data_IF_416220570139
#
_entry.id   IF_416220570139
#
_cell.length_a   1.000
_cell.length_b   1.000
_cell.length_c   1.000
_cell.angle_alpha   90.00
_cell.angle_beta   90.00
_cell.angle_gamma   90.00
#
_symmetry.space_group_name_H-M   'P 1'
#
loop_
_entity.id
_entity.type
_entity.pdbx_description
1 polymer ?
#
# COMPACT_ATOMS: atom_id res chain seq x y z
N UNK A 1 36.03 39.42 69.54
CA UNK A 1 35.14 38.26 70.31
C UNK A 1 33.55 37.97 69.57
N UNK A 2 33.43 36.73 69.37
CA UNK A 2 31.87 35.96 68.87
C UNK A 2 31.52 36.36 67.36
N UNK A 3 31.84 35.22 66.61
CA UNK A 3 31.62 34.42 65.54
C UNK A 3 29.79 34.74 65.62
N UNK A 4 29.36 35.07 64.01
CA UNK A 4 28.12 34.07 63.66
C UNK A 4 28.36 34.19 62.78
N UNK A 5 27.63 32.69 62.34
CA UNK A 5 27.58 31.92 60.80
C UNK A 5 26.68 32.07 60.55
N UNK A 6 26.35 32.25 58.65
CA UNK A 6 25.02 32.33 58.55
C UNK A 6 25.72 31.89 56.66
N UNK A 7 25.05 30.57 56.61
CA UNK A 7 24.79 29.75 55.24
C UNK A 7 23.69 30.89 54.35
N UNK A 8 24.85 30.41 52.97
CA UNK A 8 23.61 30.99 52.04
C UNK A 8 23.57 29.39 50.99
N UNK A 9 22.02 29.08 50.51
CA UNK A 9 21.72 28.35 49.76
C UNK A 9 22.29 28.72 48.58
N UNK A 10 22.83 28.10 47.72
CA UNK A 10 23.06 27.93 46.44
C UNK A 10 22.36 27.25 45.56
N UNK A 11 21.25 28.16 45.03
CA UNK A 11 20.13 27.82 44.19
C UNK A 11 20.67 27.67 42.94
N UNK A 12 20.95 26.40 42.53
CA UNK A 12 20.94 26.15 40.79
C UNK A 12 19.87 26.64 40.05
N UNK A 13 20.77 27.22 39.01
CA UNK A 13 19.51 27.76 38.12
C UNK A 13 19.64 27.41 36.89
N UNK A 14 19.53 25.79 36.29
CA UNK A 14 19.53 25.00 35.16
C UNK A 14 19.18 25.74 34.12
N UNK A 15 19.95 26.32 33.15
CA UNK A 15 19.24 26.45 31.48
C UNK A 15 18.96 26.07 31.25
N UNK A 16 17.79 25.16 30.87
CA UNK A 16 17.55 24.17 29.41
C UNK A 16 17.97 24.83 28.50
N UNK A 17 18.52 25.14 27.82
CA UNK A 17 18.44 25.71 26.20
C UNK A 17 18.19 24.10 25.93
N UNK A 18 16.89 24.57 25.07
CA UNK A 18 16.05 23.52 23.73
C UNK A 18 16.63 23.68 22.89
N UNK A 19 17.03 22.43 21.81
CA UNK A 19 17.53 22.68 20.71
C UNK A 19 16.46 22.52 19.91
N UNK A 20 15.62 23.91 19.43
CA UNK A 20 14.68 23.93 18.64
C UNK A 20 15.48 22.94 17.22
N UNK A 21 14.98 21.92 16.85
CA UNK A 21 14.85 20.84 15.50
C UNK A 21 14.32 22.08 14.45
N UNK A 22 14.86 21.86 13.65
CA UNK A 22 14.12 22.81 12.32
C UNK A 22 12.73 21.52 12.12
N UNK A 23 11.85 22.30 11.92
CA UNK A 23 10.71 21.89 11.94
C UNK A 23 10.78 21.14 10.37
N UNK A 24 11.07 19.95 10.35
CA UNK A 24 11.09 18.95 8.78
C UNK A 24 9.79 20.30 7.79
N UNK A 25 10.37 21.07 7.30
CA UNK A 25 9.47 21.21 6.30
C UNK A 25 8.89 20.03 5.17
N UNK A 26 7.39 19.84 5.71
CA UNK A 26 6.94 18.74 4.35
C UNK A 26 6.74 19.59 3.14
N UNK A 27 7.84 19.70 2.56
CA UNK A 27 7.69 19.44 0.91
C UNK A 27 7.75 18.56 0.67
N UNK A 28 6.02 17.43 1.05
CA UNK A 28 5.70 16.28 0.21
C UNK A 28 4.78 16.26 -0.80
N UNK A 29 5.26 16.06 -1.81
CA UNK A 29 3.82 16.35 -3.00
C UNK A 29 2.49 15.48 -2.92
N UNK A 30 1.71 15.46 -1.57
CA UNK A 30 1.12 14.54 -0.71
C UNK A 30 1.30 13.20 -1.09
N UNK A 31 0.69 12.57 -0.20
CA UNK A 31 1.21 11.23 0.72
C UNK A 31 -0.41 10.47 1.14
N UNK A 32 -0.46 9.43 1.23
CA UNK A 32 -2.09 8.77 1.89
C UNK A 32 -1.71 7.12 1.86
N UNK A 33 -2.71 6.71 1.48
CA UNK A 33 -3.03 5.10 1.49
C UNK A 33 -2.42 4.59 0.95
N UNK A 34 -1.56 3.72 0.34
CA UNK A 34 -2.19 1.90 -0.39
C UNK A 34 -2.98 1.11 0.14
N UNK A 35 -3.89 1.79 -1.36
CA UNK A 35 -5.26 0.90 -2.03
C UNK A 35 -4.93 0.02 -2.96
N UNK A 36 -6.13 -0.51 -2.99
CA UNK A 36 -6.19 -2.08 -4.08
C UNK A 36 -7.67 -2.60 -4.66
N UNK A 37 -7.59 -2.05 -6.09
CA UNK A 37 -9.03 -2.78 -6.60
C UNK A 37 -8.84 -4.30 -7.17
N UNK A 38 -8.96 -5.19 -7.28
CA UNK A 38 -9.04 -6.54 -7.65
C UNK A 38 -9.77 -6.65 -8.96
N UNK A 39 -9.45 -6.34 -9.85
CA UNK A 39 -10.54 -6.73 -11.20
C UNK A 39 -10.57 -8.28 -11.40
N UNK A 40 -9.84 -9.11 -10.53
CA UNK A 40 -9.64 -10.40 -11.08
C UNK A 40 -10.06 -11.45 -10.32
N UNK A 41 -10.42 -12.76 -11.07
CA UNK A 41 -11.22 -13.80 -10.12
C UNK A 41 -10.01 -14.60 -8.69
N UNK A 42 -8.59 -14.13 -9.25
CA UNK A 42 -7.51 -14.45 -7.97
C UNK A 42 -7.68 -13.35 -7.02
N UNK A 43 -7.51 -14.16 -6.02
CA UNK A 43 -6.92 -13.61 -4.60
C UNK A 43 -5.55 -12.50 -4.63
N UNK A 44 -5.58 -11.49 -4.18
CA UNK A 44 -3.99 -11.07 -4.23
C UNK A 44 -3.57 -11.07 -2.85
N UNK A 45 -3.06 -12.08 -2.62
CA UNK A 45 -2.51 -12.87 -1.20
C UNK A 45 -1.79 -11.47 -0.83
N UNK A 46 -0.79 -11.06 -1.04
CA UNK A 46 -0.07 -9.64 -0.70
C UNK A 46 0.10 -8.35 -1.94
N UNK A 47 0.45 -7.31 -1.54
CA UNK A 47 1.26 -6.58 -2.62
C UNK A 47 1.94 -5.50 -2.27
N UNK A 48 2.90 -4.65 -2.84
CA UNK A 48 3.96 -3.77 -2.40
C UNK A 48 3.85 -2.48 -3.66
N UNK A 49 4.03 -1.51 -3.30
CA UNK A 49 4.27 -0.09 -4.47
C UNK A 49 5.78 0.13 -4.11
N UNK A 50 6.88 -0.11 -4.74
CA UNK A 50 8.03 0.63 -4.89
C UNK A 50 8.29 -0.24 -3.28
N UNK A 51 8.44 -1.42 -3.20
CA UNK A 51 8.60 -2.26 -1.97
C UNK A 51 7.73 -1.72 -0.45
N UNK A 52 6.84 -1.04 -0.43
CA UNK A 52 6.16 -0.28 0.68
C UNK A 52 5.04 -1.32 0.29
N UNK A 53 4.43 -1.86 1.68
CA UNK A 53 3.70 -2.94 1.76
C UNK A 53 2.07 -2.45 1.24
N UNK A 54 1.31 -2.85 1.10
CA UNK A 54 -0.27 -2.32 1.20
C UNK A 54 -1.39 -3.58 1.95
N UNK A 55 -0.15 -3.82 2.95
CA UNK A 55 -0.90 -4.52 4.62
C UNK A 55 -1.91 -5.48 3.74
N UNK A 56 -3.07 -5.41 3.28
CA UNK A 56 -4.15 -6.21 2.73
C UNK A 56 -4.15 -7.25 2.27
N UNK A 57 -5.00 -8.49 2.13
CA UNK A 57 -4.73 -9.41 1.09
C UNK A 57 -6.44 -8.56 0.05
N UNK A 58 -6.77 -8.50 -1.12
CA UNK A 58 -7.49 -8.15 -1.79
C UNK A 58 -8.22 -9.20 -2.35
N UNK A 59 -9.11 -10.05 -2.20
CA UNK A 59 -10.57 -11.02 -2.22
C UNK A 59 -10.78 -10.34 -4.16
N UNK A 60 -10.87 -11.83 -4.49
CA UNK A 60 -11.34 -12.01 -6.02
C UNK A 60 -12.93 -10.77 -5.98
N UNK A 61 -12.46 -9.73 -6.92
CA UNK A 61 -13.69 -8.88 -7.70
C UNK A 61 -14.09 -7.66 -6.26
N UNK A 62 -12.83 -6.99 -5.22
CA UNK A 62 -12.77 -6.37 -4.63
C UNK A 62 -12.58 -5.49 -4.09
N UNK A 63 -12.44 -4.35 -3.15
CA UNK A 63 -11.47 -3.64 -2.74
C UNK A 63 -10.85 -3.58 -1.42
N UNK A 64 -9.69 -2.80 -1.03
CA UNK A 64 -9.37 -3.00 0.13
C UNK A 64 -8.11 -2.03 0.22
N UNK A 65 -7.16 -2.28 1.39
CA UNK A 65 -6.00 -1.92 1.48
C UNK A 65 -6.22 -1.07 3.35
N UNK A 66 -5.44 -0.02 2.73
CA UNK A 66 -4.64 1.26 4.54
C UNK A 66 -3.53 1.30 4.95
N UNK A 67 -2.24 0.39 3.69
CA UNK A 67 -1.15 0.44 3.60
C UNK A 67 -0.69 1.86 3.98
N UNK A 68 0.41 1.66 4.38
CA UNK A 68 0.53 3.65 5.45
C UNK A 68 1.66 4.06 3.93
N UNK A 69 1.90 5.26 4.21
CA UNK A 69 3.31 6.64 3.85
C UNK A 69 3.91 6.45 2.52
N UNK A 70 2.37 5.95 1.11
CA UNK A 70 2.71 6.15 -0.03
C UNK A 70 3.11 7.95 0.18
N UNK A 71 4.26 8.09 -1.06
CA UNK A 71 4.26 9.56 -0.94
C UNK A 71 4.94 9.78 -2.26
N UNK A 72 4.59 11.14 -2.74
CA UNK A 72 5.43 11.68 -4.42
C UNK A 72 5.98 12.62 -4.05
N UNK A 73 6.90 13.64 -5.41
CA UNK A 73 7.49 14.47 -5.35
C UNK A 73 6.45 15.73 -5.46
N UNK A 74 6.62 16.86 -4.83
CA UNK A 74 6.06 17.70 -5.17
C UNK A 74 5.16 17.93 -6.71
N UNK A 75 5.99 17.81 -7.48
CA UNK A 75 5.72 17.78 -8.45
C UNK A 75 6.02 16.58 -9.59
N UNK A 76 4.58 16.17 -10.07
CA UNK A 76 5.22 15.26 -11.34
C UNK A 76 5.83 15.45 -12.53
N UNK A 77 6.92 14.59 -13.37
CA UNK A 77 7.44 14.74 -14.33
C UNK A 77 7.35 13.64 -15.08
N UNK A 78 7.25 13.71 -16.72
CA UNK A 78 7.03 12.97 -17.65
C UNK A 78 8.06 11.73 -17.47
N UNK A 79 7.72 10.25 -17.46
CA UNK A 79 8.63 9.21 -17.34
C UNK A 79 8.32 8.88 -16.07
N UNK A 80 7.94 9.32 -14.64
CA UNK A 80 7.79 8.73 -13.19
C UNK A 80 7.11 7.56 -13.46
N UNK A 81 7.30 6.20 -12.82
CA UNK A 81 7.18 5.20 -12.49
C UNK A 81 7.14 4.79 -11.33
N UNK A 82 6.43 3.82 -11.07
CA UNK A 82 6.20 2.82 -9.54
C UNK A 82 6.39 1.75 -9.89
N UNK A 83 6.60 0.62 -9.34
CA UNK A 83 6.85 -1.04 -9.23
C UNK A 83 5.84 -0.91 -8.31
N UNK A 84 4.82 -2.08 -8.94
CA UNK A 84 4.38 -3.04 -8.24
C UNK A 84 4.52 -4.44 -8.03
N UNK A 85 4.69 -5.42 -6.80
CA UNK A 85 4.87 -6.48 -6.85
C UNK A 85 3.47 -6.85 -6.22
N UNK A 86 3.33 -8.07 -6.68
CA UNK A 86 1.98 -8.91 -5.85
C UNK A 86 1.88 -10.41 -6.15
N UNK A 87 1.37 -11.06 -5.75
CA UNK A 87 0.96 -12.28 -5.55
C UNK A 87 -0.26 -12.89 -5.64
N UNK A 88 -0.88 -13.58 -6.85
CA UNK A 88 -2.16 -13.84 -6.71
C UNK A 88 -1.80 -15.63 -6.12
N UNK A 89 -3.04 -16.29 -6.01
CA UNK A 89 -3.37 -17.27 -5.42
C UNK A 89 -4.82 -17.67 -5.80
N UNK A 90 -5.52 -18.52 -4.96
CA UNK A 90 -6.96 -19.10 -5.14
C UNK A 90 -7.45 -18.38 -3.71
N UNK A 91 -8.29 -17.99 -3.90
CA UNK A 91 -9.37 -16.50 -2.81
C UNK A 91 -10.27 -17.33 -2.28
N UNK A 92 -10.20 -18.58 -2.36
CA UNK A 92 -11.67 -19.82 -1.65
C UNK A 92 -10.65 -21.08 -0.55
N UNK A 93 -11.78 -21.07 0.08
CA UNK A 93 -11.70 -22.72 0.84
C UNK A 93 -12.76 -23.63 0.14
N UNK A 94 -12.66 -23.37 -0.68
CA UNK A 94 -13.17 -24.47 -1.62
C UNK A 94 -12.09 -26.22 -1.72
N UNK A 95 -12.72 -27.11 -1.12
CA UNK A 95 -12.24 -28.43 -1.44
C UNK A 95 -10.97 -28.62 -0.29
N UNK A 96 -11.31 -27.40 0.68
CA UNK A 96 -10.59 -28.00 2.22
C UNK A 96 -11.27 -28.82 3.12
N UNK A 97 -10.39 -30.11 3.06
CA UNK A 97 -10.82 -31.34 4.06
C UNK A 97 -11.30 -31.36 5.35
N UNK A 98 -11.17 -30.35 5.87
CA UNK A 98 -11.30 -30.45 7.40
C UNK A 98 -9.82 -30.98 8.11
N UNK A 99 -9.67 -30.63 9.09
CA UNK A 99 -8.59 -31.04 9.90
C UNK A 99 -8.51 -32.21 10.37
N UNK A 100 -9.78 -32.98 10.50
CA UNK A 100 -9.45 -34.37 10.99
C UNK A 100 -8.43 -35.68 10.51
N UNK A 101 -8.33 -35.45 8.79
CA UNK A 101 -7.01 -36.06 8.01
C UNK A 101 -5.92 -35.09 7.89
N UNK A 102 -4.85 -35.23 8.48
CA UNK A 102 -3.73 -35.31 8.50
C UNK A 102 -3.19 -34.71 7.02
N UNK A 103 -2.98 -36.10 6.27
CA UNK A 103 -2.47 -36.18 4.93
C UNK A 103 -3.53 -35.60 3.87
N UNK A 104 -4.64 -35.55 3.99
CA UNK A 104 -5.61 -34.71 3.26
C UNK A 104 -5.18 -33.24 3.32
N UNK A 105 -5.05 -32.96 4.47
CA UNK A 105 -5.09 -31.63 4.60
C UNK A 105 -3.49 -30.84 4.26
N UNK A 106 -2.31 -31.49 4.32
CA UNK A 106 -1.08 -31.26 3.82
C UNK A 106 -1.17 -31.37 2.23
N UNK A 107 -1.81 -32.27 1.72
CA UNK A 107 -2.15 -32.21 0.34
C UNK A 107 -2.95 -31.27 -0.27
N UNK A 108 -4.03 -30.68 0.13
CA UNK A 108 -4.76 -29.36 0.09
C UNK A 108 -4.08 -28.12 -0.02
N UNK A 109 -3.11 -28.01 0.91
CA UNK A 109 -2.07 -26.84 0.91
C UNK A 109 -1.06 -26.62 0.01
N UNK A 110 -0.58 -28.01 -0.32
CA UNK A 110 0.11 -28.23 -1.00
C UNK A 110 0.02 -28.01 -2.71
N UNK A 111 -1.10 -27.82 -2.83
CA UNK A 111 -2.28 -28.18 -4.22
C UNK A 111 -2.53 -26.73 -4.12
N UNK A 112 -3.20 -25.76 -3.41
CA UNK A 112 -3.35 -23.84 -2.66
C UNK A 112 -2.17 -23.59 -2.98
N UNK A 113 -1.04 -23.79 -2.28
CA UNK A 113 0.49 -23.40 -2.92
C UNK A 113 0.91 -23.27 -4.03
N UNK A 114 0.50 -24.28 -4.89
CA UNK A 114 1.13 -24.46 -6.16
C UNK A 114 0.52 -23.55 -7.16
N UNK A 115 -0.84 -23.34 -6.47
CA UNK A 115 -1.45 -22.42 -7.68
C UNK A 115 -1.18 -20.90 -7.49
N UNK A 116 0.38 -20.56 -6.66
CA UNK A 116 0.55 -19.32 -6.09
C UNK A 116 1.19 -18.37 -7.60
N UNK A 117 1.24 -16.98 -7.70
CA UNK A 117 2.25 -16.60 -8.71
C UNK A 117 2.45 -15.42 -8.10
N UNK A 118 4.10 -15.27 -8.50
CA UNK A 118 4.58 -14.05 -8.38
C UNK A 118 4.62 -13.09 -10.03
N UNK A 119 4.22 -12.14 -9.07
CA UNK A 119 4.08 -10.86 -10.15
C UNK A 119 4.93 -9.46 -10.02
N UNK A 120 5.62 -8.51 -11.15
CA UNK A 120 6.23 -7.68 -10.97
C UNK A 120 6.22 -6.93 -12.09
N UNK A 121 5.73 -5.55 -12.03
CA UNK A 121 5.79 -4.54 -13.42
C UNK A 121 5.70 -3.26 -13.08
N UNK A 122 6.56 -2.47 -13.63
CA UNK A 122 6.55 -0.89 -13.46
C UNK A 122 5.95 -0.79 -14.18
N UNK A 123 4.78 0.40 -13.84
CA UNK A 123 3.57 1.22 -14.94
C UNK A 123 3.98 2.37 -14.51
N UNK A 124 3.71 3.08 -15.48
CA UNK A 124 3.92 5.08 -15.17
C UNK A 124 2.67 5.34 -14.29
N UNK A 125 3.37 5.93 -13.49
CA UNK A 125 2.35 6.57 -12.48
C UNK A 125 1.80 8.33 -13.23
N UNK A 126 0.41 7.80 -13.65
CA UNK A 126 -0.11 9.62 -14.07
C UNK A 126 -0.01 10.59 -13.82
N UNK A 127 0.15 11.82 -14.09
CA UNK A 127 -0.02 12.92 -14.15
C UNK A 127 -0.57 13.66 -12.96
N UNK A 128 0.04 13.60 -11.85
CA UNK A 128 -1.07 14.68 -10.92
C UNK A 128 -1.00 15.86 -10.98
N UNK A 129 -0.14 16.49 -11.54
CA UNK A 129 0.26 18.41 -11.44
C UNK A 129 -1.10 18.82 -11.75
N UNK A 130 -1.68 19.68 -10.80
CA UNK A 130 -2.65 20.56 -10.76
C UNK A 130 -3.74 19.47 -9.58
N UNK A 131 -3.46 18.53 -8.91
CA UNK A 131 -4.25 17.80 -8.35
C UNK A 131 -4.00 17.45 -6.99
N UNK A 132 -5.24 17.25 -6.19
CA UNK A 132 -4.52 16.65 -5.27
C UNK A 132 -3.88 15.30 -4.97
N UNK A 133 -3.50 15.25 -4.09
CA UNK A 133 -2.79 13.32 -4.05
C UNK A 133 -2.92 12.69 -3.00
N UNK A 134 -3.69 11.69 -2.83
CA UNK A 134 -4.93 10.81 -1.47
C UNK A 134 -3.88 9.40 -0.85
N UNK A 135 -2.49 9.44 -2.14
CA UNK A 135 -2.43 8.44 -1.61
C UNK A 135 -2.20 7.34 -3.14
N UNK A 136 -2.22 6.23 -3.55
CA UNK A 136 -2.03 5.40 -4.67
C UNK A 136 -3.09 4.16 -4.57
N UNK A 137 -4.11 4.20 -4.99
CA UNK A 137 -4.72 2.87 -5.89
C UNK A 137 -4.30 2.23 -7.20
N UNK A 138 -3.99 0.81 -6.39
CA UNK A 138 -3.55 -0.44 -7.43
C UNK A 138 -4.43 -0.48 -8.06
N UNK A 139 -5.14 -1.21 -9.26
CA UNK A 139 -5.91 -1.96 -9.96
C UNK A 139 -5.02 -3.01 -10.79
N UNK A 140 -5.52 -4.05 -10.14
CA UNK A 140 -5.19 -5.68 -10.93
C UNK A 140 -5.73 -5.99 -11.60
N UNK A 141 -5.71 -5.62 -12.92
CA UNK A 141 -6.63 -6.38 -14.07
C UNK A 141 -6.34 -8.11 -14.61
N UNK A 142 -7.38 -8.70 -15.37
CA UNK A 142 -6.93 -9.64 -15.74
C UNK A 142 -5.76 -9.59 -16.83
N UNK A 143 -5.34 -10.78 -17.10
CA UNK A 143 -3.86 -11.00 -17.68
C UNK A 143 -2.62 -10.21 -17.35
N UNK A 144 -2.54 -10.74 -15.68
CA UNK A 144 -1.59 -9.94 -15.22
C UNK A 144 -0.80 -8.58 -15.06
N UNK A 145 -2.04 -7.87 -15.71
CA UNK A 145 -1.95 -6.03 -15.50
C UNK A 145 -2.10 -5.30 -14.87
N UNK A 146 -1.17 -4.26 -14.59
CA UNK A 146 -1.97 -3.26 -13.60
C UNK A 146 -1.73 -1.70 -14.16
N UNK A 147 -2.86 -1.34 -13.30
CA UNK A 147 -2.98 0.53 -13.40
C UNK A 147 -2.80 0.67 -11.94
N UNK A 148 -2.26 1.99 -12.02
CA UNK A 148 -2.58 3.17 -10.47
C UNK A 148 -3.39 4.03 -10.71
N UNK A 149 -3.30 4.74 -9.55
CA UNK A 149 -3.79 6.19 -9.70
C UNK A 149 -3.85 6.85 -8.22
N UNK A 150 -3.41 8.24 -8.08
CA UNK A 150 -3.29 8.91 -6.72
C UNK A 150 -4.58 9.82 -6.49
N UNK A 151 -5.91 9.25 -7.52
CA UNK A 151 -7.07 10.15 -7.42
C UNK A 151 -7.55 10.13 -5.79
N UNK A 152 -8.03 11.33 -5.40
CA UNK A 152 -8.70 11.71 -4.16
C UNK A 152 -10.13 11.24 -4.46
N UNK A 153 -10.85 11.02 -5.63
CA UNK A 153 -11.98 10.17 -5.93
C UNK A 153 -12.26 8.70 -5.43
N UNK A 154 -13.55 8.37 -4.79
CA UNK A 154 -13.89 7.45 -4.43
C UNK A 154 -14.17 6.36 -6.30
N UNK A 155 -13.56 4.80 -6.30
CA UNK A 155 -13.77 4.18 -7.21
C UNK A 155 -15.57 4.43 -7.63
N UNK A 156 -16.17 4.43 -8.75
CA UNK A 156 -17.57 4.40 -9.39
C UNK A 156 -17.78 5.65 -9.50
N UNK A 157 -16.80 6.60 -8.78
CA UNK A 157 -16.97 8.46 -9.22
C UNK A 157 -17.24 8.82 -10.67
N UNK A 158 -17.96 9.47 -11.26
CA UNK A 158 -17.69 10.19 -12.80
C UNK A 158 -16.05 10.82 -12.89
N UNK A 159 -16.16 10.90 -11.26
CA UNK A 159 -14.40 12.21 -11.70
C UNK A 159 -13.56 10.85 -11.62
N UNK A 160 -13.44 9.82 -11.09
CA UNK A 160 -12.46 8.90 -10.75
C UNK A 160 -11.70 8.11 -12.03
N UNK A 161 -10.46 8.19 -12.13
CA UNK A 161 -10.09 8.04 -13.48
C UNK A 161 -9.84 6.29 -14.26
N UNK A 162 -10.35 5.42 -13.45
CA UNK A 162 -10.08 4.15 -13.97
C UNK A 162 -11.32 3.97 -13.66
N UNK A 163 -12.21 3.18 -14.86
CA UNK A 163 -13.43 2.97 -15.71
C UNK A 163 -13.88 1.61 -15.53
N UNK A 164 -12.84 0.52 -15.98
CA UNK A 164 -13.22 -0.93 -15.74
C UNK A 164 -14.06 -1.19 -14.72
N UNK A 165 -14.91 -2.25 -14.86
CA UNK A 165 -15.65 -3.18 -14.35
C UNK A 165 -15.28 -3.90 -13.14
N UNK A 166 -15.49 -3.77 -11.87
CA UNK A 166 -15.07 -4.47 -10.94
C UNK A 166 -15.48 -6.13 -10.82
N UNK A 167 -15.81 -6.50 -11.77
CA UNK A 167 -15.98 -7.98 -12.45
C UNK A 167 -15.55 -8.11 -14.46
N UNK A 168 -14.16 -7.77 -13.99
CA UNK A 168 -13.80 -8.02 -15.61
C UNK A 168 -13.66 -9.52 -16.05
N UNK A 169 -14.20 -10.25 -17.12
CA UNK A 169 -13.51 -11.12 -17.59
C UNK A 169 -12.13 -11.09 -18.39
N UNK A 170 -11.07 -12.54 -17.60
CA UNK A 170 -10.26 -12.66 -18.60
C UNK A 170 -10.69 -13.09 -19.61
N UNK A 171 -9.32 -12.53 -20.77
CA UNK A 171 -9.51 -13.15 -22.25
C UNK A 171 -8.87 -14.61 -21.95
N UNK A 172 -9.59 -15.55 -23.21
CA UNK A 172 -8.95 -16.68 -23.57
C UNK A 172 -7.32 -16.46 -23.98
N UNK A 173 -6.98 -15.41 -24.48
CA UNK A 173 -5.93 -14.91 -24.68
C UNK A 173 -5.24 -13.59 -24.38
N UNK A 174 -4.61 -13.44 -23.50
CA UNK A 174 -3.74 -12.35 -23.20
C UNK A 174 -3.18 -11.91 -24.58
N UNK A 175 -3.24 -10.36 -24.41
CA UNK A 175 -2.17 -9.38 -25.51
C UNK A 175 -0.84 -9.66 -24.82
N UNK A 176 -0.22 -9.81 -26.12
CA UNK A 176 1.08 -9.55 -25.71
C UNK A 176 2.35 -8.06 -26.08
#
# INVERSE_FOLDING_TARGET
MKSALISPLLAGLLLLTGCAQPAAQAGGGGGGTIDAINHTKWAINHFSINRQSGIDSIGPFQGGGGGCCFSVPARWTPGMTVRVDWETGQGSSAGFPGFADRAKYKAWIADIDAQKRQHSQTVPLPDYNGQDVCGITVHFLPCDDVKVTTSCYTYGSPSYPIKEPVRMKEPAVCPK
#
